data_IF_155770899283
#
_entry.id   IF_155770899283
#
_cell.length_a   1.000
_cell.length_b   1.000
_cell.length_c   1.000
_cell.angle_alpha   90.00
_cell.angle_beta   90.00
_cell.angle_gamma   90.00
#
_symmetry.space_group_name_H-M   'P 1'
#
loop_
_entity.id
_entity.type
_entity.pdbx_description
1 polymer ?
#
# COMPACT_ATOMS: atom_id res chain seq x y z
N UNK A 1 2.30 -1.71 23.30
CA UNK A 1 1.84 -2.41 21.95
C UNK A 1 -0.14 -2.35 22.08
N UNK A 2 -0.49 -1.89 22.91
CA UNK A 2 -2.12 -1.39 23.34
C UNK A 2 -2.46 0.14 22.52
N UNK A 3 -0.69 0.65 22.72
CA UNK A 3 -1.00 2.34 21.91
C UNK A 3 -1.41 2.60 20.27
N UNK A 4 -0.86 1.26 19.81
CA UNK A 4 -0.89 1.06 18.59
C UNK A 4 -2.65 1.25 17.88
N UNK A 5 -3.13 0.66 18.89
CA UNK A 5 -5.00 0.46 18.79
C UNK A 5 -5.41 1.49 19.21
N UNK A 6 -4.86 2.57 20.23
CA UNK A 6 -5.34 3.52 20.40
C UNK A 6 -5.12 4.80 19.61
N UNK A 7 -4.29 4.94 18.82
CA UNK A 7 -3.94 5.74 18.01
C UNK A 7 -4.32 5.56 16.53
N UNK A 8 -5.90 6.13 16.17
CA UNK A 8 -6.54 6.57 15.30
C UNK A 8 -5.37 6.53 14.15
N UNK A 9 -4.17 6.71 13.83
CA UNK A 9 -3.17 6.88 12.24
C UNK A 9 -2.82 5.84 12.51
N UNK A 10 -2.76 4.79 13.46
CA UNK A 10 -2.30 3.11 13.00
C UNK A 10 -3.15 2.42 12.37
N UNK A 11 -4.75 2.74 12.96
CA UNK A 11 -5.56 2.35 11.90
C UNK A 11 -5.90 2.58 10.55
N UNK A 12 -5.76 3.68 10.25
CA UNK A 12 -5.57 4.63 9.02
C UNK A 12 -4.94 3.69 8.08
N UNK A 13 -3.11 3.65 8.47
CA UNK A 13 -1.94 2.80 8.27
C UNK A 13 -1.94 1.48 7.46
N UNK A 14 -3.05 0.46 8.59
CA UNK A 14 -3.80 -0.46 8.70
C UNK A 14 -4.43 -1.11 7.90
N UNK A 15 -5.48 0.04 7.37
CA UNK A 15 -6.81 0.01 6.68
C UNK A 15 -6.10 0.49 5.12
N UNK A 16 -4.93 0.98 4.81
CA UNK A 16 -4.62 1.37 3.54
C UNK A 16 -3.56 0.34 3.45
N UNK A 17 -3.21 -0.19 4.15
CA UNK A 17 -2.34 -2.06 3.90
C UNK A 17 -3.06 -2.76 3.44
N UNK A 18 -4.33 -2.73 4.27
CA UNK A 18 -5.62 -4.14 3.88
C UNK A 18 -5.83 -3.36 2.56
N UNK A 19 -6.24 -2.34 2.24
CA UNK A 19 -6.71 -1.76 0.59
C UNK A 19 -5.96 -2.26 -0.26
N UNK A 20 -4.51 -1.75 0.25
CA UNK A 20 -3.79 -1.55 -0.76
C UNK A 20 -3.31 -3.83 -1.38
N UNK A 21 -3.42 -4.49 -0.30
CA UNK A 21 -3.10 -5.54 -0.66
C UNK A 21 -4.47 -6.40 -1.31
N UNK A 22 -5.96 -6.11 -0.73
CA UNK A 22 -6.79 -6.31 -1.11
C UNK A 22 -7.32 -6.41 -3.05
N UNK A 23 -6.77 -4.46 -3.29
CA UNK A 23 -6.19 -4.40 -4.61
C UNK A 23 -5.53 -5.41 -5.59
N UNK A 24 -4.21 -5.82 -4.68
CA UNK A 24 -3.31 -6.64 -5.61
C UNK A 24 -3.83 -7.85 -5.74
N UNK A 25 -4.43 -8.61 -4.77
CA UNK A 25 -5.28 -10.06 -4.50
C UNK A 25 -6.06 -9.84 -6.20
N UNK A 26 -7.19 -8.78 -5.89
CA UNK A 26 -7.80 -8.49 -6.94
C UNK A 26 -7.48 -8.47 -8.62
N UNK A 27 -6.15 -8.19 -8.29
CA UNK A 27 -5.54 -7.75 -9.87
C UNK A 27 -4.69 -9.08 -9.89
N UNK A 28 -4.39 -10.18 -9.38
CA UNK A 28 -3.71 -11.55 -9.58
C UNK A 28 -4.22 -12.05 -10.69
N UNK A 29 -5.72 -11.98 -10.62
CA UNK A 29 -6.64 -12.60 -11.51
C UNK A 29 -6.68 -12.27 -13.00
N UNK A 30 -6.10 -11.08 -12.95
CA UNK A 30 -5.55 -10.77 -14.70
C UNK A 30 -3.91 -11.22 -15.03
N UNK A 31 -3.80 -11.71 -14.55
CA UNK A 31 -1.61 -11.79 -14.20
C UNK A 31 -1.81 -13.27 -15.81
N UNK A 32 -2.87 -13.74 -15.75
CA UNK A 32 -2.88 -14.21 -17.36
C UNK A 32 -3.34 -14.58 -18.52
N UNK A 33 -3.27 -12.86 -18.45
CA UNK A 33 -4.06 -12.15 -19.68
C UNK A 33 -3.34 -10.93 -19.54
N UNK A 34 -2.62 -10.57 -21.08
CA UNK A 34 -2.16 -9.79 -21.84
C UNK A 34 -2.99 -8.38 -21.57
N UNK A 35 -3.35 -7.59 -20.76
CA UNK A 35 -3.51 -6.55 -20.19
C UNK A 35 -2.51 -5.20 -20.19
N UNK A 36 -2.44 -4.72 -21.78
CA UNK A 36 -1.44 -4.08 -21.79
C UNK A 36 -2.28 -2.52 -21.57
N UNK A 37 -1.48 -1.57 -20.30
CA UNK A 37 -1.99 -0.17 -20.03
C UNK A 37 -0.91 0.73 -20.46
N UNK A 38 -1.47 1.59 -21.34
CA UNK A 38 -0.91 2.36 -22.31
C UNK A 38 0.31 1.74 -23.36
N UNK A 39 0.40 0.54 -23.67
CA UNK A 39 0.49 0.03 -24.62
C UNK A 39 2.12 -0.77 -24.37
N UNK A 40 2.86 0.05 -23.19
CA UNK A 40 3.98 -0.33 -22.56
C UNK A 40 4.06 -1.11 -21.16
N UNK A 41 3.12 -1.00 -20.54
CA UNK A 41 3.19 -1.96 -18.94
C UNK A 41 2.10 -3.05 -19.13
N UNK A 42 2.67 -4.02 -18.42
CA UNK A 42 1.99 -4.81 -18.10
C UNK A 42 0.46 -4.26 -16.91
N UNK A 43 -0.78 -4.94 -16.29
CA UNK A 43 -1.76 -4.57 -15.85
C UNK A 43 -0.89 -4.78 -13.73
N UNK A 44 -0.79 -6.19 -14.02
CA UNK A 44 0.48 -6.45 -13.45
C UNK A 44 1.29 -5.95 -12.69
N UNK A 45 1.93 -5.12 -13.89
CA UNK A 45 3.42 -4.95 -13.36
C UNK A 45 3.00 -3.36 -12.55
N UNK A 46 2.34 -2.74 -13.15
CA UNK A 46 1.52 -1.27 -12.92
C UNK A 46 0.94 -1.57 -11.53
N UNK A 47 0.11 -2.72 -11.03
CA UNK A 47 -0.80 -2.88 -10.02
C UNK A 47 0.51 -2.85 -8.44
N UNK A 48 1.54 -4.00 -9.09
CA UNK A 48 2.64 -3.61 -8.09
C UNK A 48 3.45 -2.73 -7.83
N UNK A 49 3.59 -1.66 -9.05
CA UNK A 49 4.26 -0.34 -8.75
C UNK A 49 2.92 0.22 -8.16
N UNK A 50 2.19 0.64 -8.09
CA UNK A 50 1.30 1.54 -7.60
C UNK A 50 1.12 0.55 -5.74
N UNK A 51 1.21 -0.24 -5.53
CA UNK A 51 0.93 -1.10 -4.05
C UNK A 51 2.54 -0.63 -3.40
N UNK A 52 3.66 -0.74 -4.21
CA UNK A 52 4.66 -0.42 -3.44
C UNK A 52 4.98 0.92 -3.47
N UNK A 53 4.42 1.89 -4.24
CA UNK A 53 4.38 3.68 -3.85
C UNK A 53 3.61 3.30 -2.67
N UNK A 54 2.56 3.35 -2.59
CA UNK A 54 1.00 3.82 -1.67
C UNK A 54 1.93 2.82 -0.66
N UNK A 55 2.31 1.78 -0.51
CA UNK A 55 3.23 1.77 0.95
C UNK A 55 4.23 2.01 1.29
N UNK A 56 5.54 2.50 0.80
CA UNK A 56 6.47 3.75 0.96
C UNK A 56 5.85 5.12 1.35
N UNK A 57 4.93 5.53 0.79
CA UNK A 57 4.26 6.51 1.20
C UNK A 57 3.73 6.65 2.66
N UNK A 58 2.69 5.43 2.69
CA UNK A 58 1.94 5.17 3.98
C UNK A 58 3.15 5.30 4.78
N UNK A 59 4.34 4.14 4.65
CA UNK A 59 5.21 4.40 5.92
C UNK A 59 5.81 5.27 6.04
N UNK A 60 6.46 6.50 5.02
CA UNK A 60 7.22 7.35 5.55
C UNK A 60 5.88 8.13 6.21
N UNK A 61 4.66 8.19 5.69
CA UNK A 61 3.91 9.39 6.60
C UNK A 61 3.36 8.68 8.14
N UNK A 62 3.80 7.01 8.62
CA UNK A 62 3.52 7.02 9.55
C UNK A 62 4.89 6.97 10.39
N UNK A 63 6.32 6.78 9.79
CA UNK A 63 7.21 6.99 9.89
C UNK A 63 7.54 8.60 10.54
N UNK A 64 7.34 9.19 9.75
CA UNK A 64 7.59 11.10 10.21
C UNK A 64 6.46 11.09 11.60
N UNK A 65 5.76 10.89 11.11
CA UNK A 65 4.40 11.66 12.18
C UNK A 65 4.43 10.89 13.49
N UNK A 66 4.63 10.01 13.42
CA UNK A 66 4.34 8.96 14.67
C UNK A 66 6.23 8.06 15.53
N UNK A 67 6.99 8.69 14.76
CA UNK A 67 8.79 8.27 14.82
C UNK A 67 9.09 8.93 16.40
N UNK A 68 9.44 7.73 17.61
CA UNK A 68 9.20 8.30 18.88
C UNK A 68 10.70 9.15 19.40
N UNK A 69 11.61 9.35 18.66
CA UNK A 69 12.85 9.85 18.46
C UNK A 69 13.04 11.66 18.62
N UNK A 70 11.75 12.15 18.12
CA UNK A 70 11.84 13.64 18.41
C UNK A 70 11.18 14.29 19.69
N UNK A 71 12.63 13.98 20.26
CA UNK A 71 12.91 15.00 21.74
C UNK A 71 12.82 16.46 21.36
#
# INVERSE_FOLDING_TARGET
MREIFAHRPGRIFLLILLISTIGLIYVSRYFGKEILIFGWMTLPYLAGLAFVIIWIVAYLIYFFRYWPFRR
#
